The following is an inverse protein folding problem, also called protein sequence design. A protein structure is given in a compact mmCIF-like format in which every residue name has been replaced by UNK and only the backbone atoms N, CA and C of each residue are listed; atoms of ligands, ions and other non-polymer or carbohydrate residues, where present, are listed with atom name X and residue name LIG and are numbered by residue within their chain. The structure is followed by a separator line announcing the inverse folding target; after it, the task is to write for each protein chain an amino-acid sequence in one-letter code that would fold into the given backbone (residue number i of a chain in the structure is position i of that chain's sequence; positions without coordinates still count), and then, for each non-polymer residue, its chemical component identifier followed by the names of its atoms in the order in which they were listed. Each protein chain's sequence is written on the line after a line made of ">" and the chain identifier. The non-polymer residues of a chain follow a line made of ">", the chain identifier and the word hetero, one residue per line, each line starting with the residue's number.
data_IF_163676841398
#
_entry.id   IF_163676841398
#
_cell.length_a   1.000
_cell.length_b   1.000
_cell.length_c   1.000
_cell.angle_alpha   90.00
_cell.angle_beta   90.00
_cell.angle_gamma   90.00
#
_symmetry.space_group_name_H-M   'P 1'
#
loop_
_entity.id
_entity.type
_entity.pdbx_description
1 polymer ?
#
# COMPACT_ATOMS: atom_id res chain seq x y z
N UNK A 1 15.71 0.44 -11.09
CA UNK A 1 15.93 -0.22 -9.68
C UNK A 1 14.71 0.23 -8.87
N UNK A 2 13.89 -0.62 -8.20
CA UNK A 2 13.04 -0.31 -7.80
C UNK A 2 12.31 -0.78 -6.05
N UNK A 3 13.47 -1.36 -6.18
CA UNK A 3 13.18 -1.67 -5.16
C UNK A 3 13.83 -0.97 -3.39
N UNK A 4 13.92 0.26 -3.57
CA UNK A 4 13.84 1.59 -2.40
C UNK A 4 13.60 1.96 -1.88
N UNK A 5 12.56 2.43 -3.33
CA UNK A 5 11.71 2.74 -2.44
C UNK A 5 10.62 1.84 -1.66
N UNK A 6 10.73 0.86 -1.93
CA UNK A 6 9.33 0.26 -1.55
C UNK A 6 9.70 -0.55 0.03
N UNK A 7 11.28 -0.88 0.11
CA UNK A 7 12.22 -1.43 1.63
C UNK A 7 12.05 0.31 2.28
N UNK A 8 12.05 1.14 1.89
CA UNK A 8 11.68 2.40 2.55
C UNK A 8 10.33 2.68 3.01
N UNK A 9 9.36 2.39 2.53
CA UNK A 9 7.70 2.60 3.06
C UNK A 9 7.83 1.54 3.95
N UNK A 10 8.33 0.23 4.04
CA UNK A 10 8.22 -0.71 4.44
C UNK A 10 8.52 -0.38 6.25
N UNK A 11 10.08 0.28 6.33
CA UNK A 11 10.81 0.50 7.02
C UNK A 11 9.79 1.83 7.73
N UNK A 12 9.29 2.57 6.94
CA UNK A 12 8.80 3.91 7.42
C UNK A 12 7.58 3.34 8.76
N UNK A 13 6.49 2.52 7.99
CA UNK A 13 5.75 1.91 8.58
C UNK A 13 5.52 1.06 9.68
N UNK A 14 7.14 0.36 9.45
CA UNK A 14 7.60 -0.13 10.59
C UNK A 14 7.50 0.90 12.00
N UNK A 15 8.56 1.62 11.87
CA UNK A 15 8.78 2.68 12.55
C UNK A 15 7.65 3.67 13.37
N UNK A 16 6.47 3.99 12.25
CA UNK A 16 5.01 5.08 12.43
C UNK A 16 4.23 3.37 13.74
N UNK A 17 4.42 2.38 13.24
CA UNK A 17 3.66 1.33 13.89
C UNK A 17 4.30 1.06 15.24
N UNK A 18 5.80 0.82 15.22
CA UNK A 18 6.27 1.03 17.04
C UNK A 18 5.99 1.91 18.01
N UNK A 19 6.44 3.60 17.05
CA UNK A 19 6.08 4.45 17.96
C UNK A 19 4.67 4.52 18.45
N UNK A 20 3.17 4.37 17.66
CA UNK A 20 2.12 4.41 17.96
C UNK A 20 2.09 3.36 19.44
N UNK A 21 2.67 2.14 19.41
CA UNK A 21 2.89 1.39 20.50
C UNK A 21 2.71 1.75 21.91
N UNK A 22 3.80 2.53 21.74
CA UNK A 22 4.75 2.95 22.85
C UNK A 22 4.15 4.31 23.07
N UNK A 23 3.22 5.28 22.95
CA UNK A 23 2.18 6.24 23.49
C UNK A 23 1.13 6.11 24.21
N UNK A 24 0.88 6.11 25.46
CA UNK A 24 -0.01 6.07 25.98
C UNK A 24 -1.40 6.85 25.47
N UNK A 25 -2.66 6.49 25.47
CA UNK A 25 -3.72 6.51 25.18
C UNK A 25 -4.80 7.82 25.42
N UNK A 26 -4.14 8.30 26.85
CA UNK A 26 -4.16 9.33 27.54
C UNK A 26 -3.54 10.80 26.96
N UNK A 27 -2.57 10.96 26.59
CA UNK A 27 -1.99 12.14 26.73
C UNK A 27 -1.65 12.24 25.27
N UNK A 28 -1.38 11.60 24.35
CA UNK A 28 -0.99 11.75 22.85
C UNK A 28 -1.76 11.21 21.94
N UNK A 29 -3.27 11.78 22.04
CA UNK A 29 -4.06 11.31 20.56
C UNK A 29 -3.91 11.74 19.51
N UNK A 30 -3.71 13.06 19.36
CA UNK A 30 -3.21 14.25 18.33
C UNK A 30 -2.01 13.28 17.66
N UNK A 31 -1.57 12.83 18.26
CA UNK A 31 0.06 12.27 17.85
C UNK A 31 -0.71 10.43 17.44
N UNK A 32 -1.44 10.02 18.10
CA UNK A 32 -1.77 8.94 17.28
C UNK A 32 -2.90 9.22 16.33
N UNK A 33 -3.46 10.02 16.06
CA UNK A 33 -4.09 9.75 15.26
C UNK A 33 -3.15 10.17 13.48
N UNK A 34 -2.75 11.06 14.09
CA UNK A 34 -1.40 11.37 12.86
C UNK A 34 -0.61 10.15 12.16
N UNK A 35 -0.36 9.00 13.34
CA UNK A 35 0.48 8.09 12.79
C UNK A 35 -0.10 7.18 12.39
N UNK A 36 -2.16 7.03 12.98
CA UNK A 36 -2.60 6.38 12.04
C UNK A 36 -2.87 6.69 10.40
N UNK A 37 -2.98 7.83 10.25
CA UNK A 37 -3.14 8.80 9.28
C UNK A 37 -2.16 8.17 7.79
N UNK A 38 -0.77 8.22 8.86
CA UNK A 38 0.53 7.87 7.97
C UNK A 38 0.41 6.23 7.46
N UNK A 39 0.57 5.65 8.48
CA UNK A 39 0.21 4.45 8.43
C UNK A 39 -0.82 4.08 7.13
N UNK A 40 -2.29 4.43 6.98
CA UNK A 40 -2.99 3.93 6.07
C UNK A 40 -2.36 4.67 4.99
N UNK A 41 -1.71 5.95 4.64
CA UNK A 41 -1.09 6.30 3.34
C UNK A 41 0.11 5.36 2.82
N UNK A 42 1.15 5.11 3.74
CA UNK A 42 1.71 4.30 3.56
C UNK A 42 1.02 2.77 2.67
N UNK A 43 0.39 2.02 3.11
CA UNK A 43 -0.55 1.38 2.95
C UNK A 43 -1.19 1.01 1.34
N UNK A 44 -1.60 2.25 0.93
CA UNK A 44 -2.21 2.52 -0.38
C UNK A 44 -1.01 2.47 -0.82
N UNK A 45 0.03 3.67 -0.86
CA UNK A 45 1.12 3.71 -2.09
C UNK A 45 1.81 2.71 -2.00
N UNK A 46 1.99 1.32 -1.76
CA UNK A 46 2.29 0.13 -2.02
C UNK A 46 1.68 -0.50 -3.17
N UNK A 47 2.21 -0.25 -4.64
CA UNK A 47 1.37 -0.78 -5.60
C UNK A 47 0.54 -2.51 -5.60
N UNK A 48 -0.97 -2.16 -5.77
CA UNK A 48 -1.30 -3.17 -6.04
C UNK A 48 -0.29 -3.93 -6.71
N UNK A 49 -0.21 -5.21 -6.71
CA UNK A 49 0.71 -6.04 -7.81
C UNK A 49 -0.51 -6.18 -8.61
N UNK A 50 -0.09 -5.77 -10.23
CA UNK A 50 -0.68 -5.23 -11.25
C UNK A 50 -1.54 -6.89 -11.25
N UNK A 51 -2.85 -6.98 -11.62
CA UNK A 51 -3.73 -7.60 -11.71
C UNK A 51 -3.46 -8.10 -13.24
N UNK A 52 -2.37 -8.77 -13.62
CA UNK A 52 -2.09 -8.85 -15.26
C UNK A 52 -3.89 -9.10 -16.09
N UNK A 53 -4.20 -7.73 -16.32
CA UNK A 53 -5.09 -8.07 -16.87
C UNK A 53 -5.37 -9.33 -18.35
N UNK A 54 -5.95 -10.14 -18.23
CA UNK A 54 -5.72 -11.44 -18.81
C UNK A 54 -5.71 -10.91 -20.56
N UNK A 55 -5.17 -11.21 -21.39
CA UNK A 55 -4.49 -11.06 -22.65
C UNK A 55 -6.09 -11.23 -23.11
N UNK A 56 -6.55 -9.96 -24.12
CA UNK A 56 -7.42 -10.04 -25.15
C UNK A 56 -7.52 -11.42 -25.90
N UNK A 57 -8.34 -12.50 -25.37
CA UNK A 57 -8.26 -13.61 -26.51
C UNK A 57 -8.37 -13.36 -27.92
N UNK A 58 -8.43 -14.31 -28.99
CA UNK A 58 -8.31 -14.37 -29.96
C UNK A 58 -9.47 -13.62 -30.71
N UNK A 59 -9.94 -12.80 -31.31
CA UNK A 59 -10.92 -12.45 -32.56
C UNK A 59 -11.44 -13.73 -32.87
N UNK A 60 -12.66 -13.81 -32.63
CA UNK A 60 -13.29 -15.16 -33.15
C UNK A 60 -13.57 -14.39 -34.61
N UNK A 61 -12.99 -14.54 -35.58
CA UNK A 61 -13.31 -14.65 -37.07
C UNK A 61 -14.80 -14.80 -37.20
N UNK A 62 -15.60 -14.27 -37.60
CA UNK A 62 -17.16 -14.27 -38.15
C UNK A 62 -16.86 -15.32 -39.51
N UNK A 63 -17.43 -16.45 -39.08
CA UNK A 63 -17.47 -17.60 -40.45
C UNK A 63 -18.16 -17.36 -41.02
N UNK A 64 -18.19 -16.61 -42.52
CA UNK A 64 -18.85 -15.90 -43.75
C UNK A 64 -19.76 -17.21 -44.42
N UNK A 65 -20.98 -17.69 -44.03
CA UNK A 65 -21.04 -18.80 -44.74
C UNK A 65 -21.95 -18.04 -46.47
#
# INVERSE_FOLDING_TARGET
>A
MPTNDADAIAEAATLCAAARAKLPASGFHRLRVLLDMILLDLTRERPAPQSAAPPPGPAEEPDRR
#
